data_IF_412894356462
#
_entry.id   IF_412894356462
#
_cell.length_a   1.000
_cell.length_b   1.000
_cell.length_c   1.000
_cell.angle_alpha   90.00
_cell.angle_beta   90.00
_cell.angle_gamma   90.00
#
_symmetry.space_group_name_H-M   'P 1'
#
loop_
_entity.id
_entity.type
_entity.pdbx_description
1 polymer ?
#
# COMPACT_ATOMS: atom_id res chain seq x y z
N UNK A 1 -0.96 11.39 0.26
CA UNK A 1 0.00 12.72 0.94
C UNK A 1 0.15 12.18 2.47
N UNK A 2 -1.29 11.97 3.56
CA UNK A 2 -0.95 11.36 5.15
C UNK A 2 0.56 10.79 5.43
N UNK A 3 0.64 9.58 4.63
CA UNK A 3 1.75 8.18 4.79
C UNK A 3 2.56 8.75 4.26
N UNK A 4 3.00 9.45 3.67
CA UNK A 4 4.17 9.84 3.09
C UNK A 4 5.05 11.08 4.19
N UNK A 5 4.01 12.34 4.64
CA UNK A 5 4.41 13.38 5.42
C UNK A 5 4.78 12.62 6.82
N UNK A 6 3.96 11.17 7.43
CA UNK A 6 4.52 10.45 8.32
C UNK A 6 5.54 9.98 8.66
N UNK A 7 5.52 9.45 7.19
CA UNK A 7 7.59 8.90 7.15
C UNK A 7 8.35 9.68 7.24
N UNK A 8 8.41 10.63 6.16
CA UNK A 8 9.35 11.81 6.86
C UNK A 8 9.58 12.95 7.68
N UNK A 9 8.38 12.48 8.60
CA UNK A 9 8.23 13.13 9.76
C UNK A 9 9.53 12.13 10.67
N UNK A 10 8.99 10.98 11.02
CA UNK A 10 9.79 9.82 11.18
C UNK A 10 10.91 9.72 11.03
N UNK A 11 11.62 10.18 9.85
CA UNK A 11 12.77 9.48 9.37
C UNK A 11 13.55 11.01 9.88
N UNK A 12 12.73 12.56 9.86
CA UNK A 12 13.73 13.31 10.21
C UNK A 12 13.54 13.26 11.97
N UNK A 13 13.05 12.77 12.86
CA UNK A 13 12.97 12.18 14.18
C UNK A 13 14.14 11.49 13.94
N UNK A 14 13.98 10.33 13.81
CA UNK A 14 15.17 9.29 14.16
C UNK A 14 16.69 9.80 13.02
N UNK A 15 16.94 10.64 12.58
CA UNK A 15 18.60 11.38 12.26
C UNK A 15 18.05 12.21 13.10
N UNK A 16 17.69 12.75 14.11
CA UNK A 16 17.72 14.20 14.87
C UNK A 16 18.39 13.30 15.95
N UNK A 17 17.56 12.19 16.36
CA UNK A 17 17.62 11.12 17.75
C UNK A 17 19.29 10.19 17.29
N UNK A 18 19.95 10.20 15.92
CA UNK A 18 21.11 9.54 16.05
C UNK A 18 20.61 7.91 15.88
N UNK A 19 18.97 7.63 15.48
CA UNK A 19 18.85 6.24 15.72
C UNK A 19 19.30 5.82 13.90
N UNK A 20 18.37 6.80 13.22
CA UNK A 20 18.69 6.85 11.59
C UNK A 20 20.55 7.20 11.38
N UNK A 21 21.26 6.73 10.65
CA UNK A 21 22.48 6.75 10.49
C UNK A 21 22.73 7.73 8.70
N UNK A 22 22.60 8.89 8.38
CA UNK A 22 22.73 9.84 7.29
C UNK A 22 23.85 8.68 6.32
N UNK A 23 23.72 7.24 5.75
CA UNK A 23 23.73 7.08 5.12
C UNK A 23 23.86 7.23 3.47
N UNK A 24 24.69 6.90 2.22
CA UNK A 24 24.19 7.40 1.10
C UNK A 24 22.80 6.28 0.50
N UNK A 25 22.46 5.61 1.46
CA UNK A 25 21.12 4.42 0.64
C UNK A 25 20.15 5.46 1.52
N UNK A 26 19.99 5.78 2.89
CA UNK A 26 19.03 6.67 3.79
C UNK A 26 18.97 7.60 2.93
N UNK A 27 20.08 8.50 2.50
CA UNK A 27 19.60 9.67 1.47
C UNK A 27 18.63 9.27 0.46
N UNK A 28 19.16 8.50 -0.59
CA UNK A 28 17.95 8.09 -1.73
C UNK A 28 16.78 7.87 -1.63
N UNK A 29 16.72 6.80 -0.02
CA UNK A 29 15.30 6.76 0.10
C UNK A 29 14.71 8.20 0.69
N UNK A 30 15.27 8.88 1.63
CA UNK A 30 14.61 10.28 1.61
C UNK A 30 14.68 10.76 0.62
N UNK A 31 15.40 10.86 -0.22
CA UNK A 31 14.90 11.67 -1.51
C UNK A 31 13.58 11.25 -2.66
N UNK A 32 13.89 9.79 -2.77
CA UNK A 32 12.57 9.27 -2.83
C UNK A 32 11.18 9.33 -2.82
N UNK A 33 11.28 9.61 -0.98
CA UNK A 33 9.93 10.23 -0.42
C UNK A 33 9.55 11.53 -0.31
N UNK A 34 10.91 12.06 -0.79
CA UNK A 34 10.65 13.26 -0.76
C UNK A 34 9.69 13.83 -2.23
N UNK A 35 10.22 13.64 -3.18
CA UNK A 35 9.87 13.32 -4.45
C UNK A 35 8.50 12.85 -4.78
N UNK A 36 8.41 11.35 -3.93
CA UNK A 36 6.98 11.58 -4.18
C UNK A 36 6.09 12.10 -3.12
N UNK A 37 6.42 12.22 -2.30
CA UNK A 37 5.50 13.91 -1.50
C UNK A 37 5.20 15.14 -2.43
N UNK A 38 6.24 15.73 -3.56
CA UNK A 38 5.68 16.46 -3.97
C UNK A 38 4.83 15.88 -5.12
N UNK A 39 5.07 15.15 -5.67
CA UNK A 39 4.30 14.89 -6.84
C UNK A 39 3.30 14.31 -6.34
N UNK A 40 2.78 13.87 -5.41
CA UNK A 40 1.17 13.48 -4.61
C UNK A 40 0.56 14.84 -4.42
N UNK A 41 1.35 15.95 -4.24
CA UNK A 41 0.91 17.38 -3.58
C UNK A 41 0.53 18.30 -4.43
N UNK A 42 1.21 18.23 -5.83
CA UNK A 42 0.89 18.65 -7.09
C UNK A 42 -0.20 18.03 -7.85
N UNK A 43 -0.39 16.65 -7.49
CA UNK A 43 -1.44 16.33 -8.03
C UNK A 43 -2.74 16.22 -7.85
N UNK A 44 -2.70 16.67 -6.12
CA UNK A 44 -4.03 16.61 -5.41
C UNK A 44 -4.29 18.21 -5.35
N UNK A 45 -3.57 19.09 -5.70
CA UNK A 45 -4.10 20.82 -6.28
C UNK A 45 -4.46 20.68 -7.08
N UNK A 46 -3.90 19.81 -8.22
CA UNK A 46 -4.14 19.96 -9.90
C UNK A 46 -5.86 19.42 -9.95
N UNK A 47 -5.73 18.16 -8.87
CA UNK A 47 -7.67 17.58 -8.74
C UNK A 47 -8.31 18.80 -8.54
N UNK A 48 -8.12 18.88 -6.88
CA UNK A 48 -8.72 20.04 -6.52
C UNK A 48 -9.35 21.50 -7.42
N UNK A 49 -8.51 21.88 -8.43
CA UNK A 49 -8.63 22.53 -8.90
C UNK A 49 -9.36 22.72 -10.20
N UNK A 50 -10.11 21.26 -10.69
CA UNK A 50 -11.11 20.53 -11.35
C UNK A 50 -12.18 20.81 -10.89
N UNK A 51 -12.56 21.45 -9.72
CA UNK A 51 -13.85 21.05 -8.71
C UNK A 51 -14.00 20.14 -7.87
N UNK A 52 -14.57 20.01 -6.78
CA UNK A 52 -14.92 19.00 -6.38
C UNK A 52 -16.35 18.34 -6.92
N UNK A 53 -16.82 17.55 -7.31
CA UNK A 53 -18.31 17.04 -7.49
C UNK A 53 -19.04 17.42 -6.66
N UNK A 54 -20.13 18.02 -7.06
CA UNK A 54 -21.46 18.60 -6.18
C UNK A 54 -21.84 17.80 -5.19
N UNK A 55 -22.61 18.01 -3.79
CA UNK A 55 -22.77 17.34 -2.75
C UNK A 55 -24.05 16.08 -3.12
N UNK A 56 -23.20 15.55 -4.07
CA UNK A 56 -24.11 13.97 -4.30
C UNK A 56 -24.08 12.98 -2.63
N UNK A 57 -25.31 13.48 -2.27
CA UNK A 57 -25.26 12.14 -0.76
C UNK A 57 -24.54 10.61 -1.12
N UNK A 58 -24.50 10.31 -2.46
CA UNK A 58 -24.21 9.00 -3.34
C UNK A 58 -22.55 8.91 -3.14
N UNK A 59 -21.73 9.97 -2.97
CA UNK A 59 -20.44 10.20 -3.07
C UNK A 59 -20.09 10.52 -1.65
N UNK A 60 -20.72 10.68 -0.80
CA UNK A 60 -20.78 10.81 0.62
C UNK A 60 -19.93 8.95 1.17
N UNK A 61 -20.36 8.32 0.58
CA UNK A 61 -20.23 6.40 1.19
C UNK A 61 -19.04 6.37 0.51
N UNK A 62 -18.27 7.33 -0.34
CA UNK A 62 -16.90 6.85 -1.14
C UNK A 62 -15.71 7.28 -0.28
N UNK A 63 -15.00 6.12 0.44
CA UNK A 63 -13.92 6.33 0.95
C UNK A 63 -12.77 6.08 0.53
N UNK A 64 -11.64 6.44 1.01
CA UNK A 64 -10.36 6.18 0.29
C UNK A 64 -9.91 4.74 0.34
N UNK A 65 -10.47 4.00 1.96
CA UNK A 65 -10.38 3.03 2.45
C UNK A 65 -10.67 1.72 1.91
N UNK A 66 -12.06 2.39 1.32
CA UNK A 66 -12.96 1.67 0.46
C UNK A 66 -13.02 1.10 -1.11
N UNK A 67 -12.42 2.38 -1.60
CA UNK A 67 -11.74 2.08 -2.65
C UNK A 67 -10.20 1.32 -3.02
N UNK A 68 -9.48 1.42 -1.69
CA UNK A 68 -8.57 0.61 -1.58
C UNK A 68 -8.22 -1.17 -1.51
N UNK A 69 -9.58 -1.58 -0.14
CA UNK A 69 -10.20 -2.62 0.03
C UNK A 69 -10.87 -3.18 -1.57
N UNK A 70 -11.80 -2.54 -1.84
CA UNK A 70 -12.05 -3.31 -3.48
C UNK A 70 -11.12 -3.21 -4.32
N UNK A 71 -9.98 -2.72 -4.51
CA UNK A 71 -8.91 -2.58 -5.14
C UNK A 71 -8.04 -3.82 -4.89
N UNK A 72 -7.64 -4.54 -3.45
CA UNK A 72 -7.13 -5.08 -2.70
C UNK A 72 -7.62 -6.77 -3.34
N UNK A 73 -8.84 -6.80 -3.37
CA UNK A 73 -10.07 -7.93 -3.56
C UNK A 73 -9.28 -8.36 -5.01
N UNK A 74 -9.76 -7.02 -5.67
CA UNK A 74 -9.90 -7.02 -7.41
C UNK A 74 -8.62 -7.87 -7.68
N UNK A 75 -7.44 -7.37 -7.40
CA UNK A 75 -5.74 -8.07 -7.32
C UNK A 75 -6.06 -9.32 -6.81
N UNK A 76 -5.92 -9.52 -5.40
CA UNK A 76 -6.05 -11.17 -5.01
C UNK A 76 -6.91 -12.25 -6.67
N UNK A 77 -8.24 -11.36 -6.65
CA UNK A 77 -9.30 -12.28 -8.06
C UNK A 77 -8.36 -12.42 -9.38
N UNK A 78 -8.11 -11.40 -9.33
CA UNK A 78 -7.00 -11.57 -10.77
C UNK A 78 -5.50 -12.54 -11.04
N UNK A 79 -5.06 -12.20 -9.75
CA UNK A 79 -3.80 -13.20 -9.69
C UNK A 79 -4.46 -14.53 -9.26
N UNK A 80 -5.24 -15.10 -8.57
CA UNK A 80 -5.69 -16.11 -8.72
C UNK A 80 -5.90 -16.86 -10.18
N UNK A 81 -6.62 -16.19 -11.15
CA UNK A 81 -7.08 -16.22 -12.52
C UNK A 81 -5.74 -16.45 -13.36
N UNK A 82 -5.02 -15.43 -12.95
CA UNK A 82 -3.43 -15.95 -13.41
C UNK A 82 -2.53 -16.82 -13.37
N UNK A 83 -2.93 -17.49 -11.78
CA UNK A 83 -2.36 -18.91 -11.73
C UNK A 83 -3.30 -20.07 -11.88
N UNK A 84 -4.37 -19.96 -12.25
CA UNK A 84 -5.14 -20.96 -12.77
C UNK A 84 -5.41 -20.94 -14.67
N UNK A 85 -4.67 -20.04 -15.07
CA UNK A 85 -4.46 -19.80 -16.54
C UNK A 85 -3.02 -20.29 -17.11
N UNK A 86 -2.21 -20.49 -15.61
CA UNK A 86 -0.56 -20.85 -16.40
C UNK A 86 0.63 -19.21 -16.33
N UNK A 87 0.18 -18.18 -15.29
CA UNK A 87 0.95 -17.17 -15.63
C UNK A 87 1.51 -16.84 -14.07
N UNK A 88 1.59 -17.18 -13.21
CA UNK A 88 2.36 -17.48 -12.16
C UNK A 88 3.33 -16.09 -11.91
N UNK A 89 3.63 -15.77 -12.73
CA UNK A 89 5.00 -14.68 -12.91
C UNK A 89 4.65 -13.47 -12.92
N UNK A 90 3.29 -12.96 -12.85
CA UNK A 90 2.25 -11.74 -12.78
C UNK A 90 1.63 -11.83 -11.61
N UNK A 91 1.14 -12.87 -10.81
CA UNK A 91 0.26 -13.19 -9.60
C UNK A 91 1.19 -12.38 -8.59
N UNK A 92 2.28 -12.58 -8.49
CA UNK A 92 3.45 -12.26 -7.68
C UNK A 92 3.12 -11.02 -7.22
N UNK A 93 3.36 -9.99 -7.69
CA UNK A 93 3.58 -8.14 -8.15
C UNK A 93 1.78 -7.89 -7.15
N UNK A 94 0.91 -8.99 -8.26
CA UNK A 94 -0.91 -7.91 -7.71
C UNK A 94 -0.57 -8.63 -6.23
N UNK A 95 -0.34 -9.96 -5.76
CA UNK A 95 -0.76 -10.13 -4.68
C UNK A 95 0.30 -9.36 -3.45
N UNK A 96 1.38 -9.08 -3.67
CA UNK A 96 2.58 -8.01 -2.85
C UNK A 96 1.66 -6.75 -2.60
N UNK A 97 1.50 -5.97 -4.04
CA UNK A 97 0.29 -5.02 -3.74
C UNK A 97 -1.12 -5.25 -2.91
N UNK A 98 -1.77 -6.25 -3.11
CA UNK A 98 -2.99 -6.60 -2.00
C UNK A 98 -2.70 -6.38 -0.69
N UNK A 99 -1.48 -7.27 -0.70
CA UNK A 99 -0.77 -7.19 1.10
C UNK A 99 -0.74 -6.24 1.34
N UNK A 100 -0.36 -5.30 0.99
CA UNK A 100 0.58 -3.83 1.33
C UNK A 100 -1.10 -2.89 1.47
N UNK A 101 -1.46 -3.44 0.51
CA UNK A 101 -3.44 -2.41 0.74
C UNK A 101 -4.18 -2.90 1.76
N UNK A 102 -3.80 -4.27 2.33
CA UNK A 102 -5.13 -4.38 3.01
C UNK A 102 -4.07 -4.54 4.48
N UNK A 103 -2.61 -4.53 4.46
CA UNK A 103 -2.22 -4.20 5.73
C UNK A 103 -2.36 -2.70 6.11
N UNK A 104 -2.00 -1.85 4.81
CA UNK A 104 -2.39 -0.22 5.17
C UNK A 104 -3.59 -0.37 6.13
N UNK A 105 -4.59 -0.46 5.35
CA UNK A 105 -5.90 -0.17 6.04
C UNK A 105 -6.23 -1.28 6.95
N UNK A 106 -5.35 -2.36 7.83
CA UNK A 106 -5.50 -2.82 9.24
C UNK A 106 -4.56 -2.43 9.99
N UNK A 107 -3.98 -0.94 9.59
CA UNK A 107 -3.32 -0.43 11.04
C UNK A 107 -4.23 1.14 11.07
N UNK A 108 -5.10 1.54 9.73
CA UNK A 108 -5.97 2.50 9.93
C UNK A 108 -6.89 2.53 10.73
N UNK A 109 -7.67 1.48 10.76
CA UNK A 109 -9.25 0.80 11.02
C UNK A 109 -9.35 1.19 12.30
N UNK A 110 -10.44 1.72 13.01
CA UNK A 110 -10.72 1.90 14.29
C UNK A 110 -11.72 0.59 14.63
N UNK A 111 -12.60 -0.03 13.81
CA UNK A 111 -13.49 -1.13 13.75
C UNK A 111 -12.07 -2.28 14.29
N UNK A 112 -12.69 -3.03 15.40
CA UNK A 112 -11.86 -4.08 15.76
C UNK A 112 -12.61 -5.45 14.80
N UNK A 113 -13.95 -5.55 14.71
CA UNK A 113 -14.73 -6.26 13.31
C UNK A 113 -13.59 -5.85 12.28
N UNK A 114 -13.66 -4.98 11.52
CA UNK A 114 -12.76 -4.36 10.17
C UNK A 114 -11.87 -5.20 10.28
N UNK A 115 -10.87 -4.55 11.61
CA UNK A 115 -9.38 -4.88 11.47
C UNK A 115 -8.93 -6.71 11.40
N UNK A 116 -10.10 -7.07 12.35
CA UNK A 116 -10.17 -8.85 12.19
C UNK A 116 -10.45 -9.20 10.25
N UNK A 117 -11.32 -8.75 10.33
CA UNK A 117 -11.36 -8.91 8.46
C UNK A 117 -10.38 -8.88 7.65
N UNK A 118 -9.80 -7.58 7.82
CA UNK A 118 -8.98 -7.00 6.98
C UNK A 118 -7.58 -8.27 7.29
N UNK A 119 -7.16 -8.44 8.58
CA UNK A 119 -6.30 -9.67 9.13
C UNK A 119 -6.19 -10.87 8.18
N UNK A 120 -7.38 -11.30 8.34
CA UNK A 120 -7.57 -12.73 7.84
C UNK A 120 -7.20 -12.80 6.32
N UNK A 121 -7.77 -11.57 5.43
CA UNK A 121 -7.37 -11.62 4.11
C UNK A 121 -5.78 -11.80 4.13
N UNK A 122 -5.00 -10.31 4.36
CA UNK A 122 -3.85 -10.03 4.57
C UNK A 122 -2.96 -11.27 4.76
N UNK A 123 -3.42 -12.32 5.93
CA UNK A 123 -2.83 -13.75 6.63
C UNK A 123 -2.98 -14.44 5.20
N UNK A 124 -3.95 -14.54 4.52
CA UNK A 124 -4.43 -15.50 3.20
C UNK A 124 -3.43 -14.76 2.35
N UNK A 125 -3.29 -13.62 1.74
CA UNK A 125 -2.44 -13.12 0.80
C UNK A 125 -1.14 -13.51 1.08
N UNK A 126 -0.72 -13.50 2.49
CA UNK A 126 1.06 -13.46 2.91
C UNK A 126 1.22 -15.33 2.75
N UNK A 127 0.41 -15.65 3.25
CA UNK A 127 0.41 -17.17 3.19
C UNK A 127 0.61 -17.75 2.15
N UNK A 128 -0.01 -17.34 0.83
CA UNK A 128 -0.24 -17.69 -1.01
C UNK A 128 1.54 -17.30 -1.33
N UNK A 129 1.49 -15.86 -1.30
CA UNK A 129 2.98 -15.45 -1.43
C UNK A 129 4.06 -16.38 -0.53
N UNK A 130 4.33 -16.89 0.42
CA UNK A 130 4.91 -18.08 0.48
C UNK A 130 5.32 -18.92 -0.27
N UNK A 131 3.95 -19.60 -0.28
CA UNK A 131 3.97 -20.50 -1.27
C UNK A 131 4.60 -20.62 -2.69
N UNK A 132 4.34 -19.41 -3.15
CA UNK A 132 4.67 -19.01 -4.56
C UNK A 132 6.38 -18.64 -4.11
N UNK A 133 7.15 -18.42 -3.00
CA UNK A 133 8.04 -17.70 -3.28
C UNK A 133 9.24 -19.08 -3.02
N UNK A 134 8.02 -20.55 -2.72
CA UNK A 134 8.91 -21.77 -2.29
C UNK A 134 8.98 -22.49 -3.47
N UNK A 135 7.83 -22.23 -4.60
CA UNK A 135 8.25 -23.00 -5.70
C UNK A 135 8.37 -21.82 -7.29
N UNK A 136 9.59 -21.09 -6.48
CA UNK A 136 10.44 -19.99 -7.50
C UNK A 136 9.72 -19.20 -8.43
N UNK A 137 8.52 -18.33 -8.25
CA UNK A 137 7.71 -17.68 -8.67
C UNK A 137 8.19 -16.55 -8.04
N UNK A 138 8.43 -15.87 -6.98
CA UNK A 138 8.64 -15.02 -6.09
C UNK A 138 10.09 -14.68 -5.31
N UNK A 139 10.92 -13.24 -5.63
CA UNK A 139 11.87 -13.49 -4.80
C UNK A 139 11.34 -12.88 -3.60
N UNK A 140 12.01 -12.96 -2.22
CA UNK A 140 11.55 -12.60 -0.99
C UNK A 140 11.48 -11.37 -1.09
N UNK A 141 10.40 -10.94 -0.73
CA UNK A 141 10.36 -9.35 -0.38
C UNK A 141 11.10 -9.34 1.11
N UNK A 142 12.06 -8.82 0.65
CA UNK A 142 12.99 -8.54 1.77
C UNK A 142 12.24 -7.05 2.87
N UNK A 143 11.72 -7.12 3.44
CA UNK A 143 11.06 -6.47 4.78
C UNK A 143 12.57 -5.97 5.31
N UNK A 144 13.09 -4.90 5.36
CA UNK A 144 14.07 -4.30 5.78
C UNK A 144 13.63 -3.15 5.94
#
# INVERSE_FOLDING_TARGET
>A
LHMLSSALLLAQRNVASRVLHPSPAVQNVLNVLNDKYHQCLVRSQELASLGLPGQDPAMAVISAERIMYKHAIELCQTAALDELFGNPQLCSQRYQTAYMMLHTLSEQVHSDQDRNVLSRYKNAVEKRLRILERQGFVTAVNTC
#
